data_IF_217047824914
#
_entry.id   IF_217047824914
#
_cell.length_a   1.000
_cell.length_b   1.000
_cell.length_c   1.000
_cell.angle_alpha   90.00
_cell.angle_beta   90.00
_cell.angle_gamma   90.00
#
_symmetry.space_group_name_H-M   'P 1'
#
loop_
_entity.id
_entity.type
_entity.pdbx_description
1 polymer ?
#
# COMPACT_ATOMS: atom_id res chain seq x y z
N UNK A 1 25.24 -7.83 5.26
CA UNK A 1 24.84 -6.40 5.46
C UNK A 1 24.24 -6.35 6.25
N UNK A 2 24.45 -5.07 7.28
CA UNK A 2 23.19 -4.66 8.41
C UNK A 2 22.56 -3.20 8.05
N UNK A 3 21.48 -3.45 8.12
CA UNK A 3 20.46 -2.10 7.56
C UNK A 3 20.08 -1.20 8.69
N UNK A 4 19.75 -0.06 8.67
CA UNK A 4 18.99 0.98 9.12
C UNK A 4 17.71 1.07 8.61
N UNK A 5 16.26 0.73 8.94
CA UNK A 5 15.00 1.23 8.44
C UNK A 5 14.62 2.33 9.41
N UNK A 6 14.79 3.94 8.50
CA UNK A 6 13.89 4.80 9.42
C UNK A 6 12.64 5.20 8.65
N UNK A 7 11.63 4.91 9.74
CA UNK A 7 10.17 5.09 8.85
C UNK A 7 9.32 6.16 9.81
N UNK A 8 8.24 6.33 9.27
CA UNK A 8 7.13 7.24 10.17
C UNK A 8 5.99 6.35 10.98
N UNK A 9 6.37 5.03 10.64
CA UNK A 9 5.64 3.75 11.26
C UNK A 9 5.25 3.38 12.24
N UNK A 10 4.33 4.03 12.96
CA UNK A 10 3.47 3.57 14.26
C UNK A 10 3.73 2.21 15.07
N UNK A 11 4.18 2.24 16.17
CA UNK A 11 4.43 1.46 16.89
C UNK A 11 4.20 1.36 18.61
N UNK A 12 3.75 -0.09 18.80
CA UNK A 12 3.00 -0.13 20.09
C UNK A 12 3.33 -1.42 21.00
N UNK A 13 3.60 -1.22 22.74
CA UNK A 13 3.81 -2.46 22.91
C UNK A 13 2.24 -2.85 23.74
N UNK A 14 2.65 -4.16 23.23
CA UNK A 14 1.10 -4.69 23.85
C UNK A 14 1.05 -5.18 25.25
N UNK A 15 0.01 -5.90 25.48
CA UNK A 15 -0.45 -6.60 26.80
C UNK A 15 1.06 -7.54 27.22
N UNK A 16 1.69 -7.91 26.38
CA UNK A 16 2.80 -8.80 26.72
C UNK A 16 4.04 -8.16 26.63
N UNK A 17 3.99 -6.94 26.29
CA UNK A 17 5.15 -6.33 26.13
C UNK A 17 6.35 -6.76 25.13
N UNK A 18 5.49 -7.09 24.13
CA UNK A 18 6.04 -7.23 22.48
C UNK A 18 5.49 -5.87 22.08
N UNK A 19 7.41 -5.36 21.03
CA UNK A 19 6.55 -4.44 19.86
C UNK A 19 5.81 -4.98 18.88
N UNK A 20 4.49 -4.52 18.37
CA UNK A 20 3.74 -4.73 17.23
C UNK A 20 3.80 -2.81 16.41
N UNK A 21 3.97 -2.94 15.16
CA UNK A 21 3.79 -1.94 14.31
C UNK A 21 2.82 -1.97 13.07
N UNK A 22 2.41 -1.12 12.33
CA UNK A 22 1.94 -1.25 11.42
C UNK A 22 2.28 -2.40 10.24
N UNK A 23 0.83 -3.21 10.66
CA UNK A 23 1.14 -4.81 9.75
C UNK A 23 1.80 -4.64 8.19
N UNK A 24 1.29 -3.33 7.56
CA UNK A 24 2.07 -3.97 5.87
C UNK A 24 3.57 -3.48 5.85
N UNK A 25 3.55 -2.81 7.04
CA UNK A 25 5.55 -2.52 7.00
C UNK A 25 5.74 -3.61 7.44
N UNK A 26 5.58 -3.84 8.44
CA UNK A 26 5.53 -5.06 8.77
C UNK A 26 6.08 -6.35 8.05
N UNK A 27 5.16 -6.39 8.05
CA UNK A 27 5.03 -7.64 7.00
C UNK A 27 6.59 -7.65 5.79
N UNK A 28 6.54 -6.19 5.20
CA UNK A 28 7.80 -6.08 4.62
C UNK A 28 9.10 -5.85 5.32
N UNK A 29 9.29 -5.32 6.34
CA UNK A 29 10.04 -5.93 7.00
C UNK A 29 10.32 -6.94 7.52
N UNK A 30 9.94 -7.87 7.59
CA UNK A 30 10.01 -9.40 8.03
C UNK A 30 10.69 -9.98 7.22
N UNK A 31 10.31 -9.82 5.55
CA UNK A 31 10.26 -10.74 4.36
C UNK A 31 12.48 -9.55 4.02
N UNK A 32 12.36 -8.22 4.45
CA UNK A 32 13.68 -7.85 4.12
C UNK A 32 14.63 -8.46 4.39
N UNK A 33 14.57 -9.00 6.24
CA UNK A 33 15.28 -10.18 7.03
C UNK A 33 15.99 -10.99 6.26
N UNK A 34 14.87 -11.74 5.15
CA UNK A 34 15.79 -12.91 5.03
C UNK A 34 16.84 -12.84 3.79
N UNK A 35 17.43 -11.65 3.32
CA UNK A 35 18.47 -11.13 2.17
C UNK A 35 19.52 -10.22 3.11
N UNK A 36 18.91 -9.84 4.41
CA UNK A 36 19.79 -9.19 5.15
C UNK A 36 20.42 -9.76 6.70
N UNK A 37 21.96 -9.10 7.07
CA UNK A 37 22.51 -10.35 8.46
C UNK A 37 21.60 -9.27 9.35
N UNK A 38 21.39 -8.35 9.70
CA UNK A 38 20.36 -7.69 10.59
C UNK A 38 19.41 -6.30 9.95
N UNK A 39 18.59 -6.02 11.08
CA UNK A 39 18.18 -4.57 10.46
C UNK A 39 17.64 -3.95 11.87
N UNK A 40 17.74 -2.82 12.03
CA UNK A 40 17.77 -1.71 12.89
C UNK A 40 16.44 -1.38 12.18
N UNK A 41 15.24 -1.36 12.65
CA UNK A 41 14.40 -0.60 12.91
C UNK A 41 14.10 0.46 13.35
N UNK A 42 13.95 2.08 13.04
CA UNK A 42 14.07 3.22 13.60
C UNK A 42 12.61 3.85 13.70
N UNK A 43 11.79 3.83 14.11
CA UNK A 43 10.55 4.63 14.23
C UNK A 43 9.62 4.96 15.67
N UNK A 44 8.55 5.88 15.57
CA UNK A 44 8.12 6.09 16.41
C UNK A 44 7.41 5.27 17.34
N UNK A 45 7.90 4.96 19.13
CA UNK A 45 6.87 4.32 19.62
C UNK A 45 5.79 4.92 20.36
N UNK A 46 4.74 4.68 20.08
CA UNK A 46 3.60 5.23 20.81
C UNK A 46 2.96 4.58 22.47
N UNK A 47 2.24 5.77 22.99
CA UNK A 47 2.05 4.99 24.58
C UNK A 47 0.71 4.35 24.60
N UNK A 48 -0.10 4.61 23.55
CA UNK A 48 -1.27 4.06 22.96
C UNK A 48 -1.51 2.65 22.91
N UNK A 49 -2.57 1.94 22.92
CA UNK A 49 -2.96 0.57 22.59
C UNK A 49 -2.98 0.44 20.74
N UNK A 50 -2.43 -0.64 20.65
CA UNK A 50 -2.04 -1.20 19.23
C UNK A 50 -3.62 -1.66 18.52
N UNK A 51 -3.69 -0.72 17.49
CA UNK A 51 -4.45 -1.26 16.51
C UNK A 51 -4.55 -2.80 16.11
N UNK A 52 -5.85 -3.45 15.76
CA UNK A 52 -5.61 -4.55 15.50
C UNK A 52 -4.73 -5.15 14.07
N UNK A 53 -5.13 -4.04 12.99
CA UNK A 53 -3.96 -4.26 12.26
C UNK A 53 -2.54 -4.17 12.42
N UNK A 54 -2.15 -4.10 13.55
CA UNK A 54 -0.65 -4.11 14.06
C UNK A 54 -0.10 -5.55 14.33
N UNK A 55 1.16 -5.89 13.88
CA UNK A 55 1.65 -6.95 13.34
C UNK A 55 2.82 -7.04 14.65
N UNK A 56 3.48 -8.38 15.04
CA UNK A 56 4.86 -8.62 15.65
C UNK A 56 5.95 -8.45 14.38
N UNK A 57 7.36 -8.36 15.00
CA UNK A 57 8.25 -9.09 14.00
C UNK A 57 8.52 -10.45 14.22
N UNK A 58 9.16 -11.37 12.92
CA UNK A 58 9.01 -12.68 13.57
C UNK A 58 10.75 -12.93 13.02
N UNK A 59 11.31 -11.83 13.24
CA UNK A 59 12.43 -12.72 13.01
C UNK A 59 13.72 -12.20 13.63
N UNK A 60 14.53 -12.97 14.39
CA UNK A 60 15.30 -11.88 15.53
C UNK A 60 16.68 -11.42 15.27
N UNK A 61 16.81 -11.45 13.82
CA UNK A 61 17.62 -10.75 13.03
C UNK A 61 17.08 -8.98 13.31
N UNK A 62 15.73 -8.60 13.74
CA UNK A 62 15.06 -7.38 13.80
C UNK A 62 15.52 -6.52 14.99
N UNK A 63 16.16 -5.29 14.90
CA UNK A 63 15.96 -4.85 16.32
C UNK A 63 15.18 -3.34 16.56
N UNK A 64 14.32 -3.32 17.80
CA UNK A 64 13.63 -2.17 17.18
C UNK A 64 14.03 -1.26 18.08
N UNK A 65 14.22 0.15 17.30
CA UNK A 65 14.76 1.47 18.39
C UNK A 65 13.78 2.34 18.02
N UNK A 66 13.58 2.76 19.30
CA UNK A 66 11.94 3.75 19.95
C UNK A 66 12.78 5.45 19.17
N UNK A 67 12.11 6.07 18.44
CA UNK A 67 12.03 7.51 18.26
C UNK A 67 10.50 8.28 18.77
N UNK A 68 10.99 9.50 19.34
CA UNK A 68 9.93 10.34 20.11
C UNK A 68 8.44 10.55 19.00
N UNK A 69 7.57 10.44 19.19
CA UNK A 69 6.31 10.62 18.49
C UNK A 69 5.94 12.21 17.68
N UNK A 70 5.91 12.35 17.22
CA UNK A 70 6.26 13.68 16.47
C UNK A 70 4.74 13.73 15.35
N UNK A 71 4.28 15.31 15.26
CA UNK A 71 3.32 15.51 14.33
C UNK A 71 2.26 15.16 14.82
N UNK A 72 1.27 15.28 13.70
CA UNK A 72 -0.47 14.99 14.15
C UNK A 72 -1.33 15.99 13.32
N UNK A 73 -2.90 16.36 13.73
CA UNK A 73 -3.19 17.98 13.22
C UNK A 73 -3.08 19.05 13.82
N UNK A 74 -3.53 20.02 12.77
CA UNK A 74 -3.19 21.13 13.30
C UNK A 74 -2.22 21.76 14.17
N UNK A 75 -1.84 22.52 15.32
CA UNK A 75 -0.84 22.78 15.99
C UNK A 75 0.47 21.38 16.74
N UNK A 76 -0.24 20.61 16.44
CA UNK A 76 0.72 19.24 17.26
C UNK A 76 1.70 18.72 16.39
N UNK A 77 1.40 19.44 14.85
CA UNK A 77 2.69 19.29 13.66
C UNK A 77 3.89 20.09 14.15
N UNK A 78 3.39 20.95 14.88
CA UNK A 78 4.96 22.13 15.49
C UNK A 78 5.75 21.27 16.62
N UNK A 79 5.16 19.98 17.01
CA UNK A 79 5.80 18.98 17.50
C UNK A 79 7.23 18.29 16.81
N UNK A 80 7.15 18.45 15.79
CA UNK A 80 8.32 18.04 14.68
C UNK A 80 9.50 18.82 15.52
N UNK A 81 9.02 19.77 15.61
CA UNK A 81 10.25 21.39 15.57
C UNK A 81 11.07 21.09 16.97
N UNK A 82 10.44 20.45 18.06
CA UNK A 82 10.93 20.20 19.49
C UNK A 82 11.77 18.35 19.15
N UNK A 83 11.31 17.89 18.31
CA UNK A 83 10.96 16.32 18.76
C UNK A 83 12.32 15.68 18.05
N UNK A 84 12.37 16.87 16.81
CA UNK A 84 13.64 16.41 15.88
C UNK A 84 15.07 16.55 15.57
N UNK A 85 15.64 17.32 16.62
CA UNK A 85 16.99 17.39 17.46
C UNK A 85 17.30 16.24 18.50
N UNK A 86 16.17 16.08 19.09
CA UNK A 86 16.65 14.99 19.49
C UNK A 86 16.56 13.03 18.89
N UNK A 87 15.48 13.36 18.05
CA UNK A 87 15.52 11.95 16.94
C UNK A 87 17.05 12.08 16.16
N UNK A 88 17.19 13.35 15.79
CA UNK A 88 18.60 13.30 14.97
C UNK A 88 19.80 12.97 16.05
N UNK A 89 19.57 13.30 16.62
CA UNK A 89 20.76 12.42 17.74
C UNK A 89 21.11 11.25 17.78
N UNK A 90 19.48 10.62 17.99
CA UNK A 90 19.21 9.03 18.26
C UNK A 90 19.63 8.46 17.24
N UNK A 91 19.06 8.49 15.82
CA UNK A 91 19.77 8.71 14.66
C UNK A 91 21.20 8.56 14.54
N UNK A 92 21.73 9.60 14.63
CA UNK A 92 23.19 9.95 14.47
C UNK A 92 23.82 8.80 15.29
N UNK A 93 23.65 8.34 16.31
CA UNK A 93 24.13 7.29 17.22
C UNK A 93 24.24 5.74 16.31
N UNK A 94 23.00 5.67 16.44
CA UNK A 94 22.59 4.26 15.52
C UNK A 94 23.47 3.98 14.48
N UNK A 95 22.97 5.04 13.30
CA UNK A 95 23.50 5.15 12.35
C UNK A 95 24.88 4.71 12.12
N UNK A 96 25.65 4.81 12.68
CA UNK A 96 26.97 4.82 12.84
C UNK A 96 27.91 3.14 12.41
N UNK A 97 26.88 2.82 12.86
CA UNK A 97 27.50 0.98 12.94
C UNK A 97 26.41 0.27 11.91
N UNK A 98 25.86 0.86 10.92
CA UNK A 98 25.18 0.28 9.86
C UNK A 98 25.72 0.23 8.59
N UNK A 99 25.16 -0.67 7.69
CA UNK A 99 26.14 -0.88 6.21
C UNK A 99 25.43 0.31 5.37
N UNK A 100 24.18 0.29 5.12
CA UNK A 100 23.22 0.83 4.45
C UNK A 100 21.82 1.39 5.11
N UNK A 101 21.19 2.48 4.76
CA UNK A 101 19.96 3.13 5.13
C UNK A 101 18.84 2.64 3.92
N UNK A 102 17.26 2.76 4.65
CA UNK A 102 16.52 3.10 4.25
C UNK A 102 15.94 4.14 4.85
N UNK A 103 15.00 5.00 4.41
CA UNK A 103 14.07 5.84 4.77
C UNK A 103 13.04 5.91 4.09
N UNK A 104 11.72 5.75 4.07
CA UNK A 104 10.51 5.54 4.21
C UNK A 104 9.60 6.83 4.22
N UNK A 105 9.67 7.62 2.89
CA UNK A 105 8.84 8.56 2.67
C UNK A 105 7.30 8.36 1.56
N UNK A 106 6.60 8.94 1.76
CA UNK A 106 6.63 10.58 2.37
C UNK A 106 6.28 10.74 3.87
N UNK A 107 6.68 11.85 4.60
CA UNK A 107 6.39 11.11 6.13
C UNK A 107 6.96 13.30 6.48
N UNK A 108 6.30 13.22 7.92
CA UNK A 108 6.45 14.58 8.80
C UNK A 108 8.23 14.74 8.71
N UNK A 109 9.08 13.53 8.83
CA UNK A 109 10.15 13.34 9.65
C UNK A 109 11.27 13.27 8.25
N UNK A 110 9.91 13.57 7.03
CA UNK A 110 11.09 13.47 5.99
C UNK A 110 11.90 15.06 5.54
N UNK A 111 11.44 15.90 6.29
CA UNK A 111 11.51 17.35 6.35
C UNK A 111 13.10 17.61 6.86
N UNK A 112 13.11 16.73 7.89
CA UNK A 112 14.29 16.74 8.47
C UNK A 112 15.76 15.93 8.45
N UNK A 113 14.99 14.94 8.14
CA UNK A 113 15.42 13.33 7.77
C UNK A 113 16.48 12.87 6.19
N UNK A 114 16.01 13.61 5.30
CA UNK A 114 16.46 13.63 4.11
C UNK A 114 17.19 14.24 3.91
N UNK A 115 17.75 15.87 4.87
CA UNK A 115 18.85 16.92 4.78
C UNK A 115 19.83 16.22 5.76
N UNK A 116 19.90 15.64 7.11
CA UNK A 116 20.12 14.81 7.74
C UNK A 116 21.29 13.82 6.69
N UNK A 117 20.46 12.99 6.13
CA UNK A 117 20.94 11.66 5.63
C UNK A 117 21.98 12.34 4.72
N UNK A 118 21.56 13.54 3.74
CA UNK A 118 22.32 13.91 2.51
C UNK A 118 23.50 14.93 3.10
N UNK A 119 23.54 15.16 4.42
CA UNK A 119 24.97 16.13 4.57
C UNK A 119 25.93 15.41 5.59
N UNK A 120 25.20 14.71 6.41
CA UNK A 120 26.07 13.57 7.72
C UNK A 120 26.35 12.21 7.36
N UNK A 121 26.22 11.70 5.61
CA UNK A 121 25.97 10.60 5.72
C UNK A 121 26.57 10.18 4.08
N UNK A 122 27.63 9.96 3.77
CA UNK A 122 28.10 9.58 2.64
C UNK A 122 27.70 8.14 2.06
N UNK A 123 27.48 7.71 2.74
CA UNK A 123 26.92 5.87 2.86
C UNK A 123 25.82 5.81 1.73
N UNK A 124 25.66 4.75 0.97
CA UNK A 124 24.72 5.03 -0.08
C UNK A 124 23.79 4.80 0.83
N UNK A 125 22.55 5.40 0.90
CA UNK A 125 21.15 5.07 1.10
C UNK A 125 19.85 5.02 0.09
N UNK A 126 18.86 4.31 0.55
CA UNK A 126 17.50 4.01 -0.22
C UNK A 126 16.54 4.97 0.24
N UNK A 127 15.79 5.26 -0.12
CA UNK A 127 14.22 6.08 -0.12
C UNK A 127 13.56 5.29 -0.96
N UNK A 128 12.31 5.30 0.09
CA UNK A 128 10.96 4.40 -0.17
C UNK A 128 9.71 5.32 -0.37
N UNK A 129 10.10 5.94 -1.53
CA UNK A 129 8.70 6.85 -1.46
C UNK A 129 7.25 5.79 -1.76
N UNK A 130 6.49 5.23 -0.98
CA UNK A 130 5.00 4.32 -1.15
C UNK A 130 3.78 5.71 -1.44
N UNK A 131 4.14 7.06 -1.13
CA UNK A 131 2.61 7.94 -1.60
C UNK A 131 3.04 8.08 -3.49
N UNK A 132 1.73 8.61 -3.53
CA UNK A 132 1.25 9.47 -5.06
C UNK A 132 2.66 10.27 -5.64
N UNK A 133 3.22 9.73 -6.30
CA UNK A 133 4.50 10.20 -6.90
C UNK A 133 4.08 11.70 -7.91
N UNK A 134 2.41 11.53 -8.48
CA UNK A 134 2.49 12.83 -9.11
C UNK A 134 0.67 13.57 -8.85
N UNK A 135 0.65 13.09 -7.59
CA UNK A 135 -0.29 14.00 -7.07
C UNK A 135 -0.13 15.33 -6.63
N UNK A 136 -1.36 16.34 -7.65
CA UNK A 136 -0.93 17.80 -7.94
C UNK A 136 -1.11 18.12 -6.74
N UNK A 137 -2.62 17.34 -5.47
CA UNK A 137 -2.86 17.57 -4.52
C UNK A 137 -1.85 17.32 -3.44
N UNK A 138 -0.79 17.17 -3.18
CA UNK A 138 -0.05 16.30 -1.99
C UNK A 138 0.43 17.77 -1.17
N UNK A 139 0.47 17.56 0.29
CA UNK A 139 0.52 18.41 1.42
C UNK A 139 2.04 19.22 0.51
N UNK A 140 2.31 20.41 1.46
CA UNK A 140 3.42 20.99 1.18
C UNK A 140 4.51 20.43 1.37
N UNK A 141 4.64 20.19 2.84
CA UNK A 141 5.57 18.71 2.93
C UNK A 141 5.93 17.68 2.26
N UNK A 142 5.12 16.98 1.53
CA UNK A 142 5.65 15.85 0.85
C UNK A 142 5.78 16.77 -0.95
N UNK A 143 5.54 18.02 -1.31
CA UNK A 143 5.77 18.63 -2.55
C UNK A 143 7.59 19.06 -2.13
N UNK A 144 7.63 19.42 -0.92
CA UNK A 144 9.23 19.69 -0.56
C UNK A 144 10.02 17.90 -0.39
N UNK A 145 9.43 17.34 0.10
CA UNK A 145 9.86 16.05 -0.04
C UNK A 145 10.17 15.59 -1.43
N UNK A 146 9.57 15.98 -2.57
CA UNK A 146 9.90 15.03 -3.25
C UNK A 146 10.69 16.02 -4.29
N UNK A 147 10.45 17.07 -4.46
CA UNK A 147 11.35 18.23 -5.13
C UNK A 147 12.76 17.78 -4.39
N UNK A 148 12.86 17.54 -3.17
CA UNK A 148 15.01 17.19 -2.63
C UNK A 148 14.84 16.12 -3.47
N UNK A 149 14.12 14.97 -2.97
CA UNK A 149 14.55 13.80 -3.86
C UNK A 149 14.55 14.09 -5.67
N UNK A 150 14.07 14.63 -6.35
CA UNK A 150 14.00 14.89 -7.62
C UNK A 150 16.21 15.63 -7.69
N UNK A 151 15.75 16.77 -7.00
CA UNK A 151 16.97 17.74 -6.96
C UNK A 151 18.14 18.17 -5.91
N UNK A 152 18.25 17.14 -5.15
CA UNK A 152 19.49 17.41 -3.98
C UNK A 152 20.07 16.37 -3.63
N UNK A 153 19.44 15.06 -3.97
CA UNK A 153 19.98 13.43 -3.46
C UNK A 153 21.30 13.51 -4.24
N UNK A 154 21.98 12.79 -3.75
CA UNK A 154 23.25 11.94 -4.75
C UNK A 154 22.89 11.25 -6.00
N UNK A 155 23.41 11.06 -6.95
CA UNK A 155 23.26 10.24 -7.80
C UNK A 155 23.01 8.71 -7.68
N UNK A 156 24.02 8.05 -6.17
CA UNK A 156 24.30 6.90 -5.83
C UNK A 156 23.22 6.72 -4.89
N UNK A 157 22.01 7.69 -4.48
CA UNK A 157 20.93 7.55 -4.01
C UNK A 157 19.81 7.10 -4.29
N UNK A 158 19.70 5.72 -4.22
CA UNK A 158 18.12 4.88 -5.00
C UNK A 158 16.95 5.23 -4.11
N UNK A 159 16.38 6.07 -5.57
CA UNK A 159 14.47 6.19 -4.48
C UNK A 159 13.75 5.27 -5.76
N UNK A 160 13.01 4.86 -4.71
CA UNK A 160 12.28 3.93 -5.50
C UNK A 160 10.67 4.89 -5.08
N UNK A 161 9.75 4.35 -6.33
CA UNK A 161 8.55 5.12 -6.43
C UNK A 161 7.40 4.62 -7.43
N UNK A 162 5.92 4.68 -7.01
CA UNK A 162 5.43 3.70 -7.63
C UNK A 162 5.36 4.55 -9.01
N UNK A 163 4.96 3.55 -9.77
CA UNK A 163 5.19 3.37 -11.54
C UNK A 163 6.36 4.42 -11.79
N UNK A 164 6.30 4.22 -13.62
CA UNK A 164 7.48 4.76 -14.17
C UNK A 164 6.43 6.22 -14.53
N UNK A 165 7.50 7.09 -14.54
CA UNK A 165 7.39 8.38 -15.10
C UNK A 165 8.44 9.27 -16.23
N UNK A 166 7.39 9.94 -16.61
CA UNK A 166 8.77 10.41 -17.54
C UNK A 166 9.78 11.57 -17.04
N UNK A 167 10.93 12.07 -17.62
CA UNK A 167 11.76 13.07 -17.49
C UNK A 167 12.25 12.67 -15.99
N UNK A 168 12.08 12.12 -14.74
CA UNK A 168 12.25 11.70 -14.24
C UNK A 168 14.03 11.19 -14.23
N UNK A 169 14.72 11.23 -12.95
CA UNK A 169 15.92 10.71 -12.87
C UNK A 169 16.28 9.59 -12.88
N UNK A 170 17.68 8.82 -13.59
CA UNK A 170 18.31 7.58 -13.50
C UNK A 170 17.87 6.68 -12.57
N UNK A 171 18.24 7.51 -11.19
CA UNK A 171 18.22 6.64 -9.66
C UNK A 171 16.88 7.10 -9.14
N UNK A 172 15.65 7.19 -9.61
CA UNK A 172 14.27 7.39 -9.60
C UNK A 172 13.77 6.25 -9.81
N UNK A 173 13.70 5.04 -9.24
CA UNK A 173 13.40 3.72 -10.22
C UNK A 173 11.84 3.28 -9.54
N UNK A 174 11.40 2.90 -10.76
CA UNK A 174 9.71 2.34 -10.77
C UNK A 174 9.65 1.13 -9.87
N UNK A 175 8.56 0.92 -8.88
CA UNK A 175 9.10 0.25 -8.08
C UNK A 175 7.37 -0.47 -7.57
N UNK A 176 7.06 -1.88 -7.54
CA UNK A 176 5.87 -2.26 -7.15
C UNK A 176 5.64 -2.45 -5.43
N UNK A 177 4.57 -2.07 -4.71
CA UNK A 177 4.26 -2.47 -3.46
C UNK A 177 3.94 -4.00 -3.11
N UNK A 178 4.80 -4.85 -3.02
CA UNK A 178 4.31 -6.38 -2.31
C UNK A 178 2.87 -6.07 -1.56
N UNK A 179 2.37 -7.38 -1.49
CA UNK A 179 1.36 -7.96 -1.09
C UNK A 179 0.74 -9.28 -1.27
N UNK A 180 1.35 -9.96 -1.67
CA UNK A 180 1.11 -11.79 -2.16
C UNK A 180 2.73 -12.43 -1.49
N UNK A 181 2.41 -13.52 -0.85
CA UNK A 181 3.09 -14.26 -0.67
C UNK A 181 3.25 -15.40 -0.86
N UNK A 182 3.83 -16.63 -1.20
CA UNK A 182 3.81 -17.72 -1.66
C UNK A 182 2.53 -18.67 -1.65
N UNK A 183 1.63 -18.32 -0.48
CA UNK A 183 0.69 -19.01 -0.13
C UNK A 183 -0.74 -18.08 -0.52
N UNK A 184 -0.44 -17.36 -0.37
CA UNK A 184 -1.66 -16.30 -1.36
C UNK A 184 -1.36 -16.78 -2.77
N UNK A 185 -0.74 -16.89 -3.91
CA UNK A 185 -0.66 -17.29 -4.65
C UNK A 185 -1.15 -18.92 -5.25
N UNK A 186 -1.11 -19.52 -4.11
CA UNK A 186 -1.47 -21.23 -4.17
C UNK A 186 -2.99 -20.99 -3.93
N UNK A 187 -2.97 -20.25 -3.11
CA UNK A 187 -4.90 -19.79 -2.72
C UNK A 187 -5.28 -19.65 -4.43
N UNK A 188 -4.56 -18.58 -4.68
CA UNK A 188 -5.55 -17.66 -5.78
C UNK A 188 -5.29 -18.59 -6.70
N UNK A 189 -4.42 -19.59 -7.33
CA UNK A 189 -4.37 -20.11 -8.77
C UNK A 189 -5.69 -21.31 -8.54
N UNK A 190 -5.94 -22.08 -7.00
CA UNK A 190 -7.13 -22.60 -6.94
C UNK A 190 -8.32 -22.16 -6.96
N UNK A 191 -8.31 -20.90 -6.77
CA UNK A 191 -9.53 -20.20 -6.74
C UNK A 191 -9.45 -20.16 -8.34
N UNK A 192 -8.83 -19.31 -9.60
CA UNK A 192 -9.10 -19.19 -11.03
C UNK A 192 -9.89 -20.84 -11.55
N UNK A 193 -9.32 -21.68 -11.14
CA UNK A 193 -10.11 -22.66 -11.60
C UNK A 193 -11.75 -22.85 -11.28
N UNK A 194 -12.27 -22.46 -9.56
CA UNK A 194 -13.39 -22.50 -8.85
C UNK A 194 -14.79 -21.85 -9.28
N UNK A 195 -14.24 -20.28 -9.85
CA UNK A 195 -15.39 -19.52 -10.30
C UNK A 195 -15.97 -19.87 -11.35
N UNK A 196 -17.19 -20.75 -11.65
CA UNK A 196 -17.48 -21.09 -13.02
C UNK A 196 -18.87 -21.08 -12.61
N UNK A 197 -19.63 -20.14 -13.51
CA UNK A 197 -21.27 -20.25 -13.11
C UNK A 197 -21.70 -19.83 -12.09
N UNK A 198 -21.89 -18.35 -11.12
CA UNK A 198 -22.32 -17.97 -10.46
C UNK A 198 -24.01 -17.23 -11.34
N UNK A 199 -24.87 -17.62 -10.49
CA UNK A 199 -26.34 -16.68 -11.14
C UNK A 199 -26.29 -15.24 -9.85
N UNK A 200 -25.10 -15.37 -9.08
CA UNK A 200 -25.18 -13.58 -8.45
C UNK A 200 -23.61 -13.16 -8.61
N UNK A 201 -23.97 -11.71 -9.09
CA UNK A 201 -22.36 -11.21 -9.03
C UNK A 201 -21.88 -10.31 -8.10
N UNK A 202 -21.41 -10.68 -7.43
CA UNK A 202 -20.67 -9.84 -6.19
C UNK A 202 -19.24 -8.71 -6.33
N UNK A 203 -19.52 -7.83 -5.91
CA UNK A 203 -18.50 -6.78 -5.52
C UNK A 203 -17.93 -6.94 -4.11
N UNK A 204 -16.71 -6.49 -4.69
CA UNK A 204 -16.18 -5.91 -2.91
C UNK A 204 -15.22 -4.48 -2.99
N UNK A 205 -15.49 -3.93 -2.03
CA UNK A 205 -15.01 -2.58 -1.31
C UNK A 205 -13.35 -3.08 -0.57
N UNK A 206 -12.39 -2.61 -0.62
CA UNK A 206 -11.81 -3.48 0.45
C UNK A 206 -10.93 -1.85 0.82
N UNK A 207 -10.34 -1.45 1.97
CA UNK A 207 -10.26 -0.13 2.66
C UNK A 207 -10.87 0.39 3.47
N UNK A 208 -10.15 1.70 4.07
CA UNK A 208 -10.49 2.38 5.08
C UNK A 208 -11.89 3.06 4.77
N UNK A 209 -13.28 2.73 5.34
CA UNK A 209 -14.34 3.23 5.10
C UNK A 209 -14.56 5.21 5.21
N UNK A 210 -13.87 5.54 4.41
CA UNK A 210 -13.95 6.95 4.57
C UNK A 210 -14.34 7.67 3.12
N UNK A 211 -14.81 8.96 2.79
CA UNK A 211 -14.58 9.77 1.76
C UNK A 211 -13.45 9.85 0.58
N UNK A 212 -12.54 9.69 0.84
CA UNK A 212 -11.07 9.90 -0.02
C UNK A 212 -11.12 8.82 -0.46
N UNK A 213 -11.57 7.05 -0.09
CA UNK A 213 -11.49 5.85 -0.53
C UNK A 213 -12.87 5.85 -1.59
N UNK A 214 -13.53 6.58 -1.91
CA UNK A 214 -14.77 6.89 -2.74
C UNK A 214 -16.12 6.31 -2.01
N UNK A 215 -16.35 5.77 -1.20
CA UNK A 215 -16.95 4.87 -0.33
C UNK A 215 -18.87 5.12 -0.55
N UNK A 216 -18.66 6.47 -0.56
CA UNK A 216 -19.78 7.39 -0.58
C UNK A 216 -20.45 7.70 -1.83
N UNK A 217 -19.25 7.39 -2.76
CA UNK A 217 -19.50 7.48 -4.07
C UNK A 217 -20.00 6.15 -4.69
N UNK A 218 -19.62 4.92 -4.28
CA UNK A 218 -20.06 3.32 -4.18
C UNK A 218 -21.67 3.42 -3.64
N UNK A 219 -22.03 3.75 -2.63
CA UNK A 219 -23.13 4.14 -2.18
C UNK A 219 -24.52 4.39 -2.98
N UNK A 220 -23.74 5.93 -3.02
CA UNK A 220 -24.56 6.93 -4.44
C UNK A 220 -25.12 6.35 -5.56
N UNK A 221 -24.01 5.85 -6.32
CA UNK A 221 -23.98 4.71 -7.36
C UNK A 221 -24.78 3.25 -7.26
N UNK A 222 -24.92 2.42 -6.25
CA UNK A 222 -25.96 1.59 -5.70
C UNK A 222 -26.88 2.32 -5.44
N UNK A 223 -27.50 2.90 -5.17
CA UNK A 223 -28.79 3.82 -5.27
C UNK A 223 -29.31 4.07 -6.21
N UNK A 224 -28.53 4.03 -7.15
CA UNK A 224 -28.90 5.03 -8.49
C UNK A 224 -29.05 3.68 -9.56
N UNK A 225 -28.86 2.86 -9.30
CA UNK A 225 -28.77 1.14 -10.01
C UNK A 225 -29.72 0.55 -10.55
N UNK A 226 -30.63 0.82 -11.49
CA UNK A 226 -31.83 0.03 -11.92
C UNK A 226 -31.38 -1.22 -12.59
N UNK A 227 -31.07 -2.31 -11.33
CA UNK A 227 -31.18 -3.88 -11.75
C UNK A 227 -32.11 -4.39 -10.98
N UNK A 228 -32.63 -5.20 -11.34
CA UNK A 228 -33.34 -6.09 -11.03
C UNK A 228 -32.74 -7.43 -10.42
N UNK A 229 -30.88 -7.67 -10.37
CA UNK A 229 -30.35 -9.31 -11.02
C UNK A 229 -30.15 -8.99 -9.50
N UNK A 230 -29.83 -10.10 -8.61
CA UNK A 230 -28.58 -10.56 -7.45
C UNK A 230 -27.41 -10.10 -7.69
N UNK A 231 -27.50 -8.92 -7.30
CA UNK A 231 -25.97 -8.09 -7.06
C UNK A 231 -25.06 -8.31 -5.51
N UNK A 232 -24.49 -8.48 -5.01
CA UNK A 232 -24.25 -8.64 -3.33
C UNK A 232 -22.70 -7.49 -3.47
N UNK A 233 -22.74 -6.44 -2.67
CA UNK A 233 -21.88 -5.83 -2.34
C UNK A 233 -21.11 -5.76 -0.96
N UNK A 234 -20.15 -5.93 -1.16
CA UNK A 234 -18.95 -6.58 0.40
C UNK A 234 -18.28 -5.16 0.63
N UNK A 235 -18.59 -4.52 2.00
CA UNK A 235 -17.41 -3.59 2.04
C UNK A 235 -16.63 -4.05 3.33
N UNK A 236 -15.60 -4.61 3.28
CA UNK A 236 -14.05 -4.86 3.97
C UNK A 236 -13.78 -3.45 4.35
N UNK A 237 -13.44 -3.34 5.89
CA UNK A 237 -12.57 -2.38 6.47
C UNK A 237 -13.22 -1.84 7.23
N UNK A 238 -12.71 -0.70 7.93
CA UNK A 238 -12.75 -0.02 9.40
C UNK A 238 -12.69 1.60 8.46
N UNK A 239 -13.89 2.84 9.53
CA UNK A 239 -13.18 4.05 9.45
C UNK A 239 -14.22 4.54 10.34
N UNK A 240 -13.69 6.19 10.67
CA UNK A 240 -14.47 6.74 10.70
C UNK A 240 -16.00 7.48 10.55
N UNK A 241 -16.61 7.11 9.28
CA UNK A 241 -17.48 7.11 9.01
C UNK A 241 -18.42 5.59 8.71
N UNK A 242 -18.06 4.26 9.24
CA UNK A 242 -18.49 3.18 9.10
C UNK A 242 -20.17 3.60 9.30
N UNK A 243 -20.22 3.71 10.64
CA UNK A 243 -21.91 3.75 11.13
C UNK A 243 -22.49 4.70 10.38
N UNK A 244 -22.30 5.72 9.59
CA UNK A 244 -23.18 6.44 8.73
C UNK A 244 -23.56 6.06 7.12
N UNK A 245 -22.01 5.44 7.22
CA UNK A 245 -22.39 4.43 5.89
C UNK A 245 -22.89 2.72 5.85
N UNK A 246 -23.33 2.43 7.19
CA UNK A 246 -24.15 1.22 7.51
C UNK A 246 -25.88 2.33 7.46
N UNK A 247 -25.65 3.32 8.15
CA UNK A 247 -26.90 3.80 8.18
C UNK A 247 -27.58 4.13 6.37
N UNK A 248 -26.54 4.97 5.47
CA UNK A 248 -27.18 5.00 4.38
C UNK A 248 -27.60 3.99 3.71
N UNK A 249 -26.70 3.06 4.25
CA UNK A 249 -27.09 1.56 3.19
C UNK A 249 -28.28 0.97 3.20
N UNK A 250 -29.21 1.35 4.63
CA UNK A 250 -30.46 0.46 4.72
C UNK A 250 -32.21 1.12 3.95
N UNK A 251 -31.51 2.05 3.29
CA UNK A 251 -32.58 2.43 2.33
C UNK A 251 -32.51 1.98 0.52
N UNK A 252 -31.16 1.36 0.60
CA UNK A 252 -30.76 0.43 -0.76
C UNK A 252 -31.53 -0.80 -0.81
N UNK A 253 -32.33 -1.11 -2.23
CA UNK A 253 -32.65 -2.29 -1.92
C UNK A 253 -32.13 -3.90 -2.25
N UNK A 254 -30.55 -3.25 -2.61
CA UNK A 254 -29.64 -4.33 -3.14
C UNK A 254 -29.09 -4.61 -1.68
N UNK A 255 -28.88 -6.09 -1.70
CA UNK A 255 -27.96 -6.59 -0.62
C UNK A 255 -26.19 -6.34 -0.35
N UNK A 256 -26.46 -5.32 0.63
CA UNK A 256 -24.67 -4.82 1.16
C UNK A 256 -24.47 -5.07 2.96
N UNK A 257 -23.22 -5.90 2.45
CA UNK A 257 -22.56 -6.39 3.82
C UNK A 257 -21.19 -5.97 4.18
N UNK A 258 -21.31 -5.04 5.37
CA UNK A 258 -20.38 -4.52 6.37
C UNK A 258 -19.78 -5.38 6.96
N UNK A 259 -18.31 -6.15 6.61
CA UNK A 259 -17.67 -7.06 7.22
C UNK A 259 -16.95 -6.64 8.30
N UNK A 260 -16.08 -4.92 8.43
CA UNK A 260 -16.01 -4.58 9.53
C UNK A 260 -14.27 -4.89 9.07
N UNK A 261 -13.56 -4.86 10.16
CA UNK A 261 -11.98 -5.16 10.29
C UNK A 261 -12.13 -7.02 9.85
N UNK A 262 -11.17 -6.50 8.74
CA UNK A 262 -11.06 -8.56 8.70
C UNK A 262 -9.27 -8.45 8.18
N UNK A 263 -8.57 -9.95 8.79
CA UNK A 263 -7.47 -9.68 8.99
C UNK A 263 -7.06 -10.71 7.84
N UNK A 264 -5.71 -10.07 7.02
CA UNK A 264 -5.41 -10.78 5.78
C UNK A 264 -5.54 -11.93 5.33
N UNK A 265 -5.15 -12.70 5.93
CA UNK A 265 -5.33 -14.18 6.05
C UNK A 265 -6.90 -14.91 5.98
N UNK A 266 -7.93 -14.34 6.34
CA UNK A 266 -9.32 -14.30 6.16
C UNK A 266 -10.02 -13.67 4.85
N UNK A 267 -9.09 -12.62 4.20
CA UNK A 267 -10.02 -11.78 3.45
C UNK A 267 -9.83 -12.58 2.11
N UNK A 268 -9.10 -13.33 1.74
CA UNK A 268 -8.93 -14.51 0.78
C UNK A 268 -10.22 -15.25 0.36
N UNK A 269 -11.50 -15.94 1.24
CA UNK A 269 -12.67 -16.00 1.22
C UNK A 269 -13.34 -15.24 0.70
N UNK A 270 -13.56 -13.89 1.00
CA UNK A 270 -14.12 -12.77 0.67
C UNK A 270 -13.63 -12.55 -0.99
N UNK A 271 -12.91 -12.21 -1.15
CA UNK A 271 -11.96 -11.98 -2.51
C UNK A 271 -12.26 -13.13 -3.29
N UNK A 272 -12.23 -14.50 -3.09
CA UNK A 272 -12.86 -16.06 -3.55
C UNK A 272 -14.24 -15.98 -4.06
N UNK A 273 -15.22 -15.19 -3.83
CA UNK A 273 -16.62 -15.40 -3.71
C UNK A 273 -17.24 -13.98 -4.92
N UNK A 274 -16.04 -12.83 -4.67
CA UNK A 274 -16.38 -11.53 -5.26
C UNK A 274 -15.87 -11.60 -6.87
N UNK A 275 -16.71 -11.20 -8.28
CA UNK A 275 -16.33 -11.17 -9.41
C UNK A 275 -15.34 -9.98 -9.38
N UNK A 276 -15.68 -8.54 -8.66
CA UNK A 276 -15.15 -7.47 -9.05
C UNK A 276 -14.69 -6.79 -8.03
N UNK A 277 -13.40 -6.16 -8.10
CA UNK A 277 -13.60 -4.43 -6.96
C UNK A 277 -13.84 -3.79 -7.43
N UNK A 278 -14.15 -2.61 -7.01
CA UNK A 278 -14.53 -1.72 -6.71
C UNK A 278 -14.05 -0.60 -5.81
N UNK A 279 -12.87 0.24 -6.41
CA UNK A 279 -12.12 0.96 -5.61
C UNK A 279 -11.94 2.55 -6.54
N UNK A 280 -12.78 3.48 -6.40
CA UNK A 280 -13.04 4.89 -6.68
C UNK A 280 -12.17 5.96 -5.89
N UNK A 281 -11.02 5.58 -5.60
CA UNK A 281 -10.06 6.16 -4.39
C UNK A 281 -9.69 7.40 -4.92
N UNK A 282 -9.60 9.13 -4.66
CA UNK A 282 -9.37 10.19 -4.76
C UNK A 282 -7.69 10.31 -5.22
N UNK A 283 -7.03 9.37 -4.67
CA UNK A 283 -5.30 9.63 -4.64
C UNK A 283 -4.98 8.04 -3.96
N UNK A 284 -3.78 7.56 -4.80
CA UNK A 284 -3.41 6.43 -4.29
C UNK A 284 -1.87 6.45 -4.33
N UNK A 285 -1.26 5.43 -4.13
CA UNK A 285 0.22 5.45 -4.70
C UNK A 285 0.15 4.29 -5.36
N UNK A 286 0.27 3.05 -5.32
CA UNK A 286 -0.60 1.82 -5.51
C UNK A 286 -1.09 1.38 -4.48
N UNK A 287 -2.75 0.65 -4.64
CA UNK A 287 -3.35 0.17 -3.92
C UNK A 287 -2.75 -1.15 -3.70
N UNK A 288 -2.40 -2.11 -2.76
CA UNK A 288 -2.19 -2.99 -2.51
C UNK A 288 -3.27 -4.28 -2.75
N UNK A 289 -5.14 -3.45 -2.67
CA UNK A 289 -5.75 -4.82 -2.60
C UNK A 289 -5.94 -5.05 -3.70
N UNK A 290 -5.56 -4.49 -5.38
CA UNK A 290 -5.63 -4.19 -6.37
C UNK A 290 -4.96 -5.92 -6.39
N UNK A 291 -3.77 -5.62 -6.67
CA UNK A 291 -3.20 -6.70 -6.61
C UNK A 291 -3.39 -8.19 -5.93
N UNK A 292 -4.17 -7.94 -4.78
CA UNK A 292 -4.59 -9.04 -4.05
C UNK A 292 -5.78 -9.45 -4.74
N UNK A 293 -6.55 -8.39 -4.71
CA UNK A 293 -8.19 -8.73 -5.75
C UNK A 293 -7.77 -9.44 -7.14
N UNK A 294 -7.01 -8.68 -7.47
CA UNK A 294 -6.28 -9.55 -9.30
C UNK A 294 -5.52 -11.07 -8.94
N UNK A 295 -5.34 -11.60 -7.69
CA UNK A 295 -4.56 -12.54 -7.70
C UNK A 295 -5.64 -13.61 -7.19
N UNK A 296 -6.91 -13.18 -6.30
CA UNK A 296 -8.15 -13.68 -6.35
C UNK A 296 -9.20 -13.94 -7.56
N UNK A 297 -8.86 -13.48 -8.56
CA UNK A 297 -9.49 -13.53 -9.50
C UNK A 297 -10.89 -12.76 -9.58
N UNK A 298 -10.63 -11.56 -9.05
CA UNK A 298 -11.79 -10.34 -8.66
C UNK A 298 -11.20 -9.67 -9.82
N UNK A 299 -11.83 -8.41 -11.06
CA UNK A 299 -11.44 -8.22 -12.07
C UNK A 299 -11.91 -6.25 -11.34
N UNK A 300 -10.42 -5.82 -11.45
CA UNK A 300 -10.67 -4.25 -11.18
C UNK A 300 -11.51 -3.00 -11.79
N UNK A 301 -12.33 -2.70 -10.98
CA UNK A 301 -13.44 -1.00 -11.55
C UNK A 301 -12.76 -0.19 -10.74
N UNK A 302 -11.63 0.20 -10.70
CA UNK A 302 -11.39 1.26 -10.40
C UNK A 302 -10.48 2.69 -10.90
N UNK A 303 -10.48 4.02 -9.61
CA UNK A 303 -10.25 5.24 -10.49
C UNK A 303 -9.06 5.36 -11.34
N UNK A 304 -8.50 5.86 -12.40
CA UNK A 304 -7.20 6.29 -13.35
C UNK A 304 -6.47 7.40 -12.43
N UNK A 305 -5.99 7.05 -11.19
CA UNK A 305 -5.36 7.84 -10.33
C UNK A 305 -3.79 7.13 -9.81
N UNK A 306 -2.84 7.85 -10.00
CA UNK A 306 -1.53 7.67 -9.78
C UNK A 306 -0.60 7.10 -11.22
N UNK A 307 -0.42 5.52 -10.70
CA UNK A 307 0.17 4.48 -11.63
C UNK A 307 -1.08 3.53 -11.74
N UNK A 308 -2.33 3.33 -11.43
CA UNK A 308 -3.48 2.64 -11.66
C UNK A 308 -3.18 2.48 -13.31
N UNK A 309 -3.05 3.08 -13.93
CA UNK A 309 -3.54 2.97 -15.24
C UNK A 309 -2.47 2.00 -15.99
N UNK A 310 -1.10 2.20 -15.50
CA UNK A 310 -0.06 1.29 -15.84
C UNK A 310 -0.03 -0.16 -15.60
N UNK A 311 -0.99 -0.49 -14.85
CA UNK A 311 -1.03 -1.69 -14.58
C UNK A 311 -2.93 -2.25 -15.09
N UNK A 312 -3.77 -1.36 -15.15
CA UNK A 312 -5.25 -1.60 -15.36
C UNK A 312 -5.34 -1.03 -16.75
N UNK A 313 -5.58 -1.11 -17.78
CA UNK A 313 -5.70 -0.75 -18.94
C UNK A 313 -7.35 -1.27 -18.86
N UNK A 314 -7.83 -0.06 -19.26
CA UNK A 314 -9.39 0.24 -19.06
C UNK A 314 -10.51 -0.67 -20.28
N UNK A 315 -10.88 -1.57 -19.91
CA UNK A 315 -12.08 -2.57 -20.63
C UNK A 315 -11.48 -4.05 -21.48
N UNK A 316 -9.36 -3.83 -20.99
CA UNK A 316 -9.09 -4.82 -21.52
C UNK A 316 -8.76 -5.79 -20.36
N UNK A 317 -8.25 -5.34 -18.75
CA UNK A 317 -8.17 -5.97 -17.66
C UNK A 317 -8.47 -5.27 -16.56
N UNK A 318 -9.59 -5.10 -16.71
CA UNK A 318 -10.38 -3.86 -15.43
C UNK A 318 -10.85 -2.77 -16.44
N UNK A 319 -11.47 -1.90 -14.85
CA UNK A 319 -11.96 -0.53 -15.96
C UNK A 319 -12.02 0.53 -15.13
N UNK A 320 -11.65 1.46 -15.78
CA UNK A 320 -11.10 2.33 -14.83
C UNK A 320 -12.20 3.40 -14.92
N UNK A 321 -12.33 4.08 -13.91
CA UNK A 321 -13.19 5.39 -13.50
C UNK A 321 -12.68 6.54 -13.81
N UNK A 322 -13.02 7.48 -14.42
CA UNK A 322 -12.34 8.96 -15.03
C UNK A 322 -13.77 9.64 -15.48
N UNK A 323 -13.90 10.64 -15.21
CA UNK A 323 -14.30 11.43 -13.83
C UNK A 323 -14.82 9.95 -12.59
N UNK A 324 -14.16 10.50 -10.90
CA UNK A 324 -14.62 9.49 -10.29
C UNK A 324 -16.03 10.36 -9.60
N UNK A 325 -17.06 9.72 -10.38
CA UNK A 325 -18.79 10.19 -10.04
C UNK A 325 -19.24 8.65 -9.61
N UNK A 326 -20.25 8.88 -9.15
CA UNK A 326 -21.46 7.80 -9.08
C UNK A 326 -21.80 7.03 -10.21
N UNK A 327 -22.12 8.23 -11.14
CA UNK A 327 -22.77 8.14 -12.99
C UNK A 327 -21.61 7.36 -13.51
N UNK A 328 -20.06 7.37 -13.42
CA UNK A 328 -19.23 7.17 -13.83
C UNK A 328 -18.91 5.21 -13.35
N UNK A 329 -19.34 5.19 -12.34
CA UNK A 329 -19.38 4.04 -11.27
C UNK A 329 -20.28 2.77 -12.11
N UNK A 330 -21.79 4.06 -11.99
CA UNK A 330 -22.69 3.17 -12.66
C UNK A 330 -22.58 2.37 -13.87
N UNK A 331 -21.92 2.94 -14.69
CA UNK A 331 -21.43 3.18 -16.23
C UNK A 331 -20.83 1.67 -16.02
N UNK A 332 -19.53 1.86 -15.44
CA UNK A 332 -18.12 0.68 -15.01
C UNK A 332 -19.11 -0.60 -14.67
N UNK A 333 -20.16 -0.47 -13.79
CA UNK A 333 -20.86 -1.77 -13.04
C UNK A 333 -21.68 -2.93 -14.24
N UNK A 334 -22.15 -1.31 -15.03
CA UNK A 334 -23.09 -2.15 -16.35
C UNK A 334 -21.93 -2.66 -17.28
N UNK A 335 -20.86 -2.06 -17.58
CA UNK A 335 -20.15 -2.85 -18.47
C UNK A 335 -19.35 -4.06 -17.89
N UNK A 336 -19.24 -3.97 -17.06
CA UNK A 336 -18.58 -5.57 -15.96
C UNK A 336 -19.47 -6.42 -16.27
N UNK A 337 -20.77 -6.22 -15.78
CA UNK A 337 -21.88 -6.98 -16.12
C UNK A 337 -22.17 -7.89 -17.13
N UNK A 338 -21.86 -7.17 -18.26
CA UNK A 338 -21.97 -7.55 -19.94
C UNK A 338 -21.05 -8.23 -20.21
N UNK A 339 -20.26 -8.48 -18.97
CA UNK A 339 -18.49 -9.58 -19.62
C UNK A 339 -19.51 -11.22 -19.56
N UNK A 340 -19.53 -12.19 -20.64
CA UNK A 340 -19.18 -12.78 -20.63
C UNK A 340 -18.13 -13.99 -20.11
N UNK A 341 -18.80 -15.48 -19.81
CA UNK A 341 -17.60 -15.87 -18.54
C UNK A 341 -16.33 -16.39 -19.44
N UNK A 342 -16.29 -16.73 -20.97
CA UNK A 342 -15.04 -16.49 -21.57
C UNK A 342 -14.23 -15.54 -21.39
N UNK A 343 -14.41 -14.18 -21.26
CA UNK A 343 -14.38 -12.56 -21.35
C UNK A 343 -13.33 -12.48 -19.81
N UNK A 344 -13.94 -12.74 -18.73
CA UNK A 344 -13.53 -12.53 -17.47
C UNK A 344 -13.10 -13.73 -17.15
N UNK A 345 -12.73 -15.39 -17.64
CA UNK A 345 -11.56 -15.69 -17.45
C UNK A 345 -10.21 -15.54 -18.35
N UNK A 346 -10.26 -14.89 -19.09
CA UNK A 346 -9.48 -14.31 -19.95
C UNK A 346 -8.51 -13.50 -19.24
N UNK A 347 -9.45 -11.95 -18.77
CA UNK A 347 -9.07 -11.07 -17.85
C UNK A 347 -8.32 -11.76 -16.36
N UNK A 348 -9.51 -12.53 -15.59
CA UNK A 348 -8.46 -13.28 -14.60
C UNK A 348 -7.12 -13.81 -14.57
N UNK A 349 -7.25 -14.66 -15.86
CA UNK A 349 -5.76 -15.09 -16.28
C UNK A 349 -4.86 -14.38 -16.52
N UNK A 350 -5.06 -13.39 -17.48
CA UNK A 350 -4.54 -12.17 -17.33
C UNK A 350 -3.88 -11.13 -15.79
N UNK A 351 -4.83 -11.18 -15.39
CA UNK A 351 -4.64 -10.48 -13.84
C UNK A 351 -3.99 -11.19 -12.77
N UNK A 352 -4.17 -12.61 -12.72
CA UNK A 352 -3.15 -13.82 -12.17
C UNK A 352 -1.86 -13.35 -12.69
N UNK A 353 -1.31 -13.63 -13.45
CA UNK A 353 -0.13 -13.62 -14.04
C UNK A 353 0.33 -11.75 -13.90
N UNK A 354 -0.03 -11.25 -14.09
CA UNK A 354 -0.02 -9.01 -13.88
C UNK A 354 0.32 -9.46 -12.59
N UNK A 355 -0.49 -10.02 -11.28
CA UNK A 355 -0.53 -10.12 -9.83
C UNK A 355 1.14 -10.34 -9.35
N UNK A 356 1.83 -11.43 -10.04
CA UNK A 356 3.56 -11.92 -9.93
C UNK A 356 3.90 -10.87 -9.32
N UNK A 357 3.89 -9.51 -9.96
CA UNK A 357 4.56 -8.33 -9.97
C UNK A 357 4.48 -7.87 -8.28
N UNK A 358 3.44 -8.29 -8.06
CA UNK A 358 3.09 -7.91 -6.58
C UNK A 358 3.60 -8.61 -5.12
N UNK A 359 4.02 -9.84 -5.84
CA UNK A 359 4.90 -10.75 -4.57
C UNK A 359 6.01 -10.40 -3.72
N UNK A 360 6.04 -10.55 -2.73
CA UNK A 360 7.26 -10.31 -1.84
C UNK A 360 8.35 -10.75 -2.32
N UNK A 361 8.27 -12.35 -3.46
CA UNK A 361 9.72 -13.07 -4.11
C UNK A 361 9.96 -12.10 -4.87
N UNK A 362 9.09 -11.32 -6.04
CA UNK A 362 9.35 -9.99 -7.08
C UNK A 362 10.34 -9.01 -6.23
N UNK A 363 9.88 -8.27 -5.04
CA UNK A 363 9.95 -7.53 -4.60
C UNK A 363 11.33 -7.81 -3.90
N UNK A 364 11.63 -8.53 -3.37
CA UNK A 364 13.41 -9.08 -2.88
C UNK A 364 13.98 -9.00 -3.65
N UNK A 365 13.45 -9.95 -4.81
CA UNK A 365 14.42 -9.77 -6.16
C UNK A 365 14.60 -8.50 -6.74
N UNK A 366 14.07 -7.74 -6.44
CA UNK A 366 14.12 -6.35 -7.39
C UNK A 366 15.26 -5.70 -6.48
N UNK A 367 14.84 -5.95 -4.95
CA UNK A 367 15.69 -5.22 -4.42
C UNK A 367 17.10 -5.50 -4.53
N UNK A 368 17.58 -7.07 -4.21
CA UNK A 368 18.67 -7.33 -4.23
C UNK A 368 19.47 -7.19 -5.56
N UNK A 369 18.67 -7.10 -6.65
CA UNK A 369 19.11 -6.82 -7.89
C UNK A 369 19.59 -4.94 -8.21
N UNK A 370 18.86 -4.77 -7.90
CA UNK A 370 18.56 -2.99 -8.39
C UNK A 370 19.22 -1.98 -7.04
N UNK A 371 19.21 -2.40 -5.97
CA UNK A 371 19.34 -1.35 -4.91
C UNK A 371 20.65 -1.78 -4.21
N UNK A 372 20.95 -3.14 -3.88
CA UNK A 372 21.96 -3.61 -3.09
C UNK A 372 22.74 -4.34 -3.70
N UNK A 373 22.83 -4.64 -5.35
CA UNK A 373 23.57 -5.01 -6.39
C UNK A 373 24.59 -4.51 -5.96
N UNK A 374 25.21 -3.24 -5.81
CA UNK A 374 26.74 -2.90 -5.43
C UNK A 374 27.28 -3.40 -4.34
N UNK A 375 26.37 -3.96 -3.14
CA UNK A 375 27.15 -4.23 -1.89
C UNK A 375 27.12 -5.38 -1.80
N UNK A 376 26.97 -6.23 -2.95
CA UNK A 376 27.40 -7.93 -2.69
C UNK A 376 28.17 -7.80 -3.80
N UNK A 377 28.57 -6.83 -4.55
CA UNK A 377 30.12 -6.74 -5.92
C UNK A 377 31.20 -6.95 -4.78
N UNK A 378 31.02 -6.10 -3.53
CA UNK A 378 32.40 -5.61 -2.79
C UNK A 378 32.73 -6.45 -1.80
N UNK A 379 32.56 -7.83 -1.73
CA UNK A 379 32.38 -8.45 -0.44
C UNK A 379 33.31 -10.11 -1.28
N UNK A 380 32.94 -10.23 -2.46
CA UNK A 380 33.74 -11.16 -3.50
C UNK A 380 34.94 -11.05 -4.01
N UNK A 381 35.20 -9.61 -4.03
CA UNK A 381 36.58 -9.29 -4.43
C UNK A 381 37.31 -8.50 -3.07
#
# INVERSE_FOLDING_TARGET
MKIAIISHTEHYIDSSGKIKGWGPTIKEINKLASVTNSIVHIAPLHKTTAPKSALSYNSSKITFKALIPSGGKGFKKLSILFTAPLNLYKMFKILKDVDYIQFRAPSGMGIYVLPFLRFFYNTKYWVKYAGNWKDKSMPLGNKLQKKWLQNFTSKDTKITVNGLWPNERNNIIPFENPCLDKNDRKIGEKIQHEKINKKVIEFCFVGSLNKHKGVDKILEAITDLNVKNNLIFHFIGDGAMKSSFEENAKNIELTIIFHGFIAKDAISDIYSKCDFIILPSKSEGFPKVIGEAMNFGCIPIVSDVSCISQYIQNEINGFLINPITSKEIIKKIYLAMRLNNNEKEKIKKYNFELAKKFTYEHYINRITKEIFFNFFFFIIN
#
